data_IF_878121945758
#
_entry.id   IF_878121945758
#
_cell.length_a   1.000
_cell.length_b   1.000
_cell.length_c   1.000
_cell.angle_alpha   90.00
_cell.angle_beta   90.00
_cell.angle_gamma   90.00
#
_symmetry.space_group_name_H-M   'P 1'
#
loop_
_entity.id
_entity.type
_entity.pdbx_description
1 polymer ?
#
# COMPACT_ATOMS: atom_id res chain seq x y z
N UNK A 1 -0.62 23.43 15.71
CA UNK A 1 -0.66 25.32 15.84
C UNK A 1 -1.05 25.38 17.22
N UNK A 2 -1.90 25.19 17.51
CA UNK A 2 -2.46 25.38 19.00
C UNK A 2 -1.24 24.96 19.63
N UNK A 3 -1.00 24.03 19.73
CA UNK A 3 -0.34 22.90 21.12
C UNK A 3 1.33 24.29 21.10
N UNK A 4 1.49 24.20 20.08
CA UNK A 4 2.91 25.38 19.78
C UNK A 4 2.57 26.53 20.66
N UNK A 5 1.62 27.52 20.09
CA UNK A 5 1.13 28.74 20.41
C UNK A 5 0.86 28.50 22.18
N UNK A 6 0.33 27.21 22.61
CA UNK A 6 0.25 27.32 23.80
C UNK A 6 1.47 26.80 24.93
N UNK A 7 2.48 26.28 24.67
CA UNK A 7 3.90 25.89 24.49
C UNK A 7 4.48 27.01 24.73
N UNK A 8 4.40 28.59 23.61
CA UNK A 8 5.56 29.80 23.58
C UNK A 8 4.84 30.72 24.52
N UNK A 9 3.38 30.50 25.01
CA UNK A 9 2.60 31.63 25.35
C UNK A 9 2.94 31.45 27.19
N UNK A 10 2.43 30.10 27.66
CA UNK A 10 2.53 29.51 28.91
C UNK A 10 3.91 28.50 29.07
N UNK A 11 4.21 28.13 28.84
CA UNK A 11 5.77 27.06 29.22
C UNK A 11 7.22 27.65 28.25
N UNK A 12 7.30 28.83 28.18
CA UNK A 12 8.10 29.21 27.64
C UNK A 12 9.71 29.24 28.15
N UNK A 13 9.63 28.51 29.11
CA UNK A 13 10.96 28.58 29.82
C UNK A 13 11.08 26.83 30.37
N UNK A 14 10.13 25.98 30.07
CA UNK A 14 10.14 24.67 30.62
C UNK A 14 9.79 23.39 29.41
N UNK A 15 10.93 22.74 29.30
CA UNK A 15 10.72 21.37 28.58
C UNK A 15 9.77 20.31 28.69
N UNK A 16 8.32 20.74 28.32
CA UNK A 16 7.10 20.12 28.49
C UNK A 16 6.78 20.10 27.06
N UNK A 17 5.97 18.70 26.55
CA UNK A 17 5.20 18.30 25.20
C UNK A 17 3.79 19.12 25.85
N UNK A 18 3.42 19.63 24.95
CA UNK A 18 1.80 19.88 25.41
C UNK A 18 0.83 19.23 24.31
N UNK A 19 0.21 18.36 24.12
CA UNK A 19 -0.54 17.49 23.82
C UNK A 19 -2.22 17.72 23.74
N UNK A 20 -2.43 18.88 22.63
CA UNK A 20 -4.06 19.25 23.04
C UNK A 20 -4.99 18.00 22.71
N UNK A 21 -5.75 17.46 22.89
CA UNK A 21 -6.79 16.36 23.10
C UNK A 21 -8.72 17.35 22.76
N UNK A 22 -9.11 16.83 21.48
CA UNK A 22 -10.45 17.76 21.43
C UNK A 22 -11.02 16.48 21.88
N UNK A 23 -12.28 16.76 22.30
CA UNK A 23 -13.13 16.19 22.45
C UNK A 23 -14.64 16.88 22.48
N UNK A 24 -15.03 15.76 21.62
CA UNK A 24 -16.70 16.72 21.54
C UNK A 24 -18.22 16.25 22.41
N UNK A 25 -18.63 16.55 22.53
CA UNK A 25 -20.32 16.56 23.34
C UNK A 25 -21.29 16.88 22.24
N UNK A 26 -21.19 15.10 21.62
CA UNK A 26 -22.47 15.23 20.90
C UNK A 26 -23.91 15.49 21.24
N UNK A 27 -24.93 15.74 20.82
CA UNK A 27 -26.20 15.35 21.19
C UNK A 27 -26.78 14.08 21.46
N UNK A 28 -27.87 13.39 22.06
CA UNK A 28 -28.07 12.03 22.66
C UNK A 28 -28.79 11.49 20.87
N UNK A 29 -28.80 11.96 19.80
CA UNK A 29 -28.97 11.56 18.37
C UNK A 29 -28.32 11.20 17.46
N UNK A 30 -26.79 11.08 18.14
CA UNK A 30 -25.64 11.18 17.37
C UNK A 30 -25.07 9.55 17.69
N UNK A 31 -25.52 8.56 16.56
CA UNK A 31 -24.96 7.27 16.46
C UNK A 31 -23.70 7.11 15.94
N UNK A 32 -22.77 6.27 15.65
CA UNK A 32 -21.65 5.97 15.09
C UNK A 32 -22.09 6.09 13.84
N UNK A 33 -22.62 5.82 13.05
CA UNK A 33 -23.16 5.46 11.72
C UNK A 33 -23.55 6.49 11.03
N UNK A 34 -24.49 7.50 12.24
CA UNK A 34 -24.90 8.67 11.89
C UNK A 34 -23.46 9.81 11.79
N UNK A 35 -22.47 9.45 12.48
CA UNK A 35 -21.18 10.19 12.66
C UNK A 35 -20.15 10.43 11.58
N UNK A 36 -20.20 9.11 11.29
CA UNK A 36 -19.34 8.24 10.06
C UNK A 36 -20.44 8.60 8.44
N UNK A 37 -21.27 8.58 8.71
CA UNK A 37 -22.29 9.72 7.19
C UNK A 37 -21.70 11.13 7.16
N UNK A 38 -21.91 11.41 8.24
CA UNK A 38 -21.94 13.10 8.46
C UNK A 38 -20.21 13.74 8.00
N UNK A 39 -19.53 13.28 8.99
CA UNK A 39 -17.85 13.62 9.12
C UNK A 39 -17.03 12.45 7.81
N UNK A 40 -17.52 12.00 7.31
CA UNK A 40 -16.50 11.14 6.49
C UNK A 40 -15.19 11.44 6.23
N UNK A 41 -15.86 12.55 4.98
CA UNK A 41 -14.54 13.54 4.52
C UNK A 41 -13.79 13.90 5.61
N UNK A 42 -14.30 14.80 6.48
CA UNK A 42 -13.01 15.02 7.62
C UNK A 42 -12.27 14.19 8.19
N UNK A 43 -12.87 12.48 8.76
CA UNK A 43 -12.26 11.51 9.22
C UNK A 43 -11.46 11.58 8.40
N UNK A 44 -11.08 11.26 6.81
CA UNK A 44 -10.51 10.57 5.97
C UNK A 44 -9.78 11.82 5.53
N UNK A 45 -9.96 13.32 5.75
CA UNK A 45 -8.68 14.52 6.11
C UNK A 45 -7.98 14.41 6.67
N UNK A 46 -8.64 14.09 8.17
CA UNK A 46 -7.61 13.65 9.22
C UNK A 46 -6.63 12.78 8.99
N UNK A 47 -7.26 11.37 8.86
CA UNK A 47 -6.03 10.45 8.55
C UNK A 47 -5.50 10.33 7.29
N UNK A 48 -5.33 11.39 6.05
CA UNK A 48 -4.78 11.64 5.66
C UNK A 48 -3.16 12.75 5.71
N UNK A 49 -3.52 13.51 6.78
CA UNK A 49 -2.53 14.21 7.47
C UNK A 49 -1.79 13.59 8.57
N UNK A 50 -2.74 11.90 8.65
CA UNK A 50 -1.88 11.51 9.68
C UNK A 50 -0.82 10.59 9.08
N UNK A 51 -1.47 10.15 7.88
CA UNK A 51 -0.80 8.57 7.11
C UNK A 51 -1.10 8.41 5.78
N UNK A 52 -0.79 8.64 4.65
CA UNK A 52 -0.99 8.60 3.34
C UNK A 52 -1.87 6.75 3.35
N UNK A 53 -1.08 5.98 3.85
CA UNK A 53 -1.20 4.65 3.47
C UNK A 53 -2.78 4.43 3.95
N UNK A 54 -2.92 4.45 5.19
CA UNK A 54 -4.53 4.14 5.58
C UNK A 54 -5.37 4.83 5.55
N UNK A 55 -5.32 5.96 5.03
CA UNK A 55 -6.34 6.84 4.44
C UNK A 55 -6.58 5.68 2.72
N UNK A 56 -5.87 6.02 1.97
CA UNK A 56 -6.03 5.06 1.22
C UNK A 56 -6.70 3.83 1.00
N UNK A 57 -6.32 3.56 2.37
CA UNK A 57 -7.30 1.67 2.44
C UNK A 57 -8.64 2.35 2.61
N UNK A 58 -8.61 3.20 3.96
CA UNK A 58 -10.11 3.55 4.17
C UNK A 58 -10.93 4.09 3.35
N UNK A 59 -10.32 5.26 2.31
CA UNK A 59 -11.08 5.33 1.67
C UNK A 59 -11.35 4.51 0.40
N UNK A 60 -11.07 3.07 0.02
CA UNK A 60 -11.30 2.33 -1.02
C UNK A 60 -12.25 1.54 -0.24
N UNK A 61 -12.08 1.40 1.04
CA UNK A 61 -12.63 0.31 1.85
C UNK A 61 -14.36 0.57 2.06
N UNK A 62 -15.26 -0.90 1.94
CA UNK A 62 -16.81 -0.52 2.11
C UNK A 62 -16.83 -0.64 3.53
N UNK A 63 -17.87 0.10 3.85
CA UNK A 63 -17.76 0.57 5.44
C UNK A 63 -19.57 0.02 5.69
N UNK A 64 -19.85 -0.82 6.14
CA UNK A 64 -21.17 -1.10 6.62
C UNK A 64 -21.53 -1.29 8.04
N UNK A 65 -22.64 -0.83 7.91
CA UNK A 65 -23.12 -0.86 9.72
C UNK A 65 -24.15 -1.89 10.31
N UNK A 66 -23.96 -2.81 11.13
CA UNK A 66 -24.93 -3.79 11.83
C UNK A 66 -25.80 -3.22 12.94
N UNK A 67 -26.61 -2.13 12.90
CA UNK A 67 -27.00 -1.47 13.90
C UNK A 67 -25.97 -0.62 14.37
N UNK A 68 -26.53 0.53 15.68
CA UNK A 68 -25.84 1.34 15.46
C UNK A 68 -24.31 2.03 16.06
N UNK A 69 -23.72 0.41 16.32
CA UNK A 69 -22.36 0.45 16.69
C UNK A 69 -21.59 -0.07 15.97
N UNK A 70 -22.08 -1.49 15.37
CA UNK A 70 -21.02 -2.05 14.59
C UNK A 70 -20.92 -1.67 13.04
N UNK A 71 -19.49 -1.50 12.87
CA UNK A 71 -18.94 -1.11 11.96
C UNK A 71 -18.58 -2.79 11.21
N UNK A 72 -18.46 -3.01 9.76
CA UNK A 72 -18.14 -3.77 8.98
C UNK A 72 -17.19 -3.12 8.04
N UNK A 73 -15.89 -3.35 8.23
CA UNK A 73 -14.85 -2.68 7.40
C UNK A 73 -14.74 -3.24 6.49
N UNK A 74 -14.85 -4.08 5.16
CA UNK A 74 -14.21 -4.71 4.11
C UNK A 74 -13.27 -3.68 3.49
N UNK A 75 -12.23 -4.36 3.31
CA UNK A 75 -10.58 -4.22 2.43
C UNK A 75 -10.59 -4.70 1.60
N UNK A 76 -10.09 -4.60 0.56
CA UNK A 76 -9.42 -5.19 -0.39
C UNK A 76 -8.15 -6.01 0.47
N UNK A 77 -8.08 -7.38 0.04
CA UNK A 77 -6.90 -8.54 0.39
C UNK A 77 -5.87 -8.19 -0.18
N UNK A 78 -5.22 -7.54 0.33
CA UNK A 78 -3.39 -6.71 -0.31
C UNK A 78 -2.45 -6.95 0.80
N UNK A 79 -1.20 -7.23 1.09
CA UNK A 79 -0.24 -7.28 1.79
C UNK A 79 -0.35 -6.09 3.00
N UNK A 80 -0.53 -5.12 2.31
CA UNK A 80 -0.41 -3.58 3.37
C UNK A 80 -2.07 -3.71 4.00
N UNK A 81 -2.76 -3.81 3.77
CA UNK A 81 -4.32 -4.27 4.16
C UNK A 81 -4.29 -4.62 5.31
N UNK A 82 -3.94 -6.16 5.08
CA UNK A 82 -3.80 -7.19 6.48
C UNK A 82 -2.26 -6.36 7.16
N UNK A 83 -1.29 -5.80 6.89
CA UNK A 83 -0.44 -5.37 7.65
C UNK A 83 -1.11 -4.23 8.56
N UNK A 84 -2.10 -3.16 7.78
CA UNK A 84 -2.13 -1.56 7.95
C UNK A 84 -3.40 -1.70 8.36
N UNK A 85 -4.48 -2.42 8.37
CA UNK A 85 -5.82 -2.51 8.80
C UNK A 85 -6.03 -2.32 10.44
N UNK A 86 -4.83 -2.74 11.69
CA UNK A 86 -5.26 -2.53 12.88
C UNK A 86 -4.77 -1.28 13.06
N UNK A 87 -4.39 -0.72 12.55
CA UNK A 87 -4.03 1.15 12.72
C UNK A 87 -5.10 1.95 12.22
N UNK A 88 -5.78 1.02 11.20
CA UNK A 88 -7.34 2.21 10.93
C UNK A 88 -8.83 1.66 11.95
N UNK A 89 -7.94 0.54 12.65
CA UNK A 89 -8.99 0.41 13.43
C UNK A 89 -9.17 0.96 14.89
N UNK A 90 -7.76 1.10 15.12
CA UNK A 90 -7.64 2.19 16.26
C UNK A 90 -7.55 3.64 16.17
N UNK A 91 -7.29 4.09 14.78
CA UNK A 91 -7.53 5.38 14.32
C UNK A 91 -9.20 5.85 14.74
N UNK A 92 -10.33 5.15 14.03
CA UNK A 92 -11.53 5.09 13.98
C UNK A 92 -12.02 4.64 15.62
N UNK A 93 -11.63 3.86 16.46
CA UNK A 93 -12.07 3.92 17.58
C UNK A 93 -11.63 5.26 18.70
N UNK A 94 -10.64 5.16 17.96
CA UNK A 94 -9.81 7.03 18.96
C UNK A 94 -10.91 8.03 18.49
N UNK A 95 -11.31 7.86 17.32
CA UNK A 95 -11.86 9.25 16.97
C UNK A 95 -13.30 9.41 17.36
N UNK A 96 -14.25 7.93 17.32
CA UNK A 96 -15.68 7.95 17.86
C UNK A 96 -16.02 7.39 19.58
N UNK A 97 -14.76 6.29 20.03
CA UNK A 97 -14.83 6.29 21.04
C UNK A 97 -14.25 7.45 21.93
N UNK A 98 -13.07 8.05 21.97
CA UNK A 98 -12.30 8.72 22.80
C UNK A 98 -12.57 10.31 22.84
N UNK A 99 -13.58 10.21 21.59
CA UNK A 99 -13.32 11.46 21.47
C UNK A 99 -14.78 12.56 20.80
N UNK A 100 -15.57 11.54 20.45
CA UNK A 100 -17.28 11.66 20.44
C UNK A 100 -17.95 11.06 21.60
N UNK A 101 -17.07 10.36 22.63
CA UNK A 101 -17.57 9.33 23.15
C UNK A 101 -18.84 8.49 22.71
N UNK A 102 -19.10 7.73 21.52
CA UNK A 102 -19.63 7.22 21.07
C UNK A 102 -19.19 5.46 21.23
N UNK A 103 -19.86 4.50 21.44
CA UNK A 103 -19.42 3.36 21.59
C UNK A 103 -19.38 2.67 19.47
N UNK A 104 -17.80 2.19 19.37
CA UNK A 104 -17.95 1.76 18.16
C UNK A 104 -17.30 0.12 17.93
N UNK A 105 -17.92 -0.69 17.50
CA UNK A 105 -17.01 -1.98 17.36
C UNK A 105 -16.40 -1.81 16.10
N UNK A 106 -15.41 -2.49 15.22
CA UNK A 106 -14.73 -2.69 14.31
C UNK A 106 -14.39 -4.01 14.02
N UNK A 107 -14.95 -4.82 12.96
CA UNK A 107 -14.93 -6.10 12.49
C UNK A 107 -14.30 -6.11 10.90
N UNK A 108 -13.04 -6.17 10.90
CA UNK A 108 -12.60 -6.48 9.81
C UNK A 108 -13.02 -7.54 8.59
N UNK A 109 -13.13 -7.46 7.53
CA UNK A 109 -13.27 -8.35 6.18
C UNK A 109 -12.52 -7.93 5.43
N UNK A 110 -11.95 -8.75 4.45
CA UNK A 110 -11.22 -8.75 3.16
C UNK A 110 -12.09 -9.50 2.10
N UNK A 111 -12.14 -8.66 1.16
CA UNK A 111 -12.11 -9.52 -0.24
C UNK A 111 -11.28 -9.54 -1.21
N UNK A 112 -11.13 -10.50 -2.61
CA UNK A 112 -10.48 -10.67 -3.06
C UNK A 112 -10.38 -8.79 -4.17
N UNK A 113 -9.22 -9.13 -4.42
CA UNK A 113 -8.65 -7.41 -4.66
C UNK A 113 -9.73 -7.89 -6.47
N UNK A 114 -10.41 -6.66 -6.73
CA UNK A 114 -10.88 -6.65 -8.26
C UNK A 114 -10.34 -6.34 -9.10
N UNK A 115 -10.00 -7.85 -10.06
CA UNK A 115 -8.94 -7.89 -11.58
C UNK A 115 -8.92 -6.42 -11.67
N UNK A 116 -7.91 -5.67 -11.70
CA UNK A 116 -7.70 -4.79 -12.32
C UNK A 116 -8.06 -4.38 -13.88
N UNK A 117 -8.83 -3.60 -14.80
CA UNK A 117 -8.95 -3.57 -16.06
C UNK A 117 -7.45 -3.71 -16.80
N UNK A 118 -6.31 -3.05 -16.36
CA UNK A 118 -4.79 -2.99 -16.71
C UNK A 118 -4.34 -4.76 -17.06
N UNK A 119 -4.81 -5.36 -15.50
CA UNK A 119 -4.26 -6.79 -15.60
C UNK A 119 -5.28 -7.66 -16.53
N UNK A 120 -6.35 -7.40 -16.78
CA UNK A 120 -7.12 -8.37 -17.74
C UNK A 120 -6.55 -7.87 -19.53
N UNK A 121 -6.13 -6.88 -19.50
CA UNK A 121 -6.05 -6.20 -20.84
C UNK A 121 -4.43 -6.88 -21.16
N UNK A 122 -3.55 -6.56 -19.91
CA UNK A 122 -2.08 -7.35 -19.88
C UNK A 122 -2.01 -8.82 -20.46
N UNK A 123 -2.80 -9.56 -19.35
CA UNK A 123 -3.18 -10.95 -20.02
C UNK A 123 -3.50 -11.14 -21.22
N UNK A 124 -4.48 -10.38 -21.95
CA UNK A 124 -5.40 -10.36 -23.12
C UNK A 124 -4.06 -10.27 -24.14
N UNK A 125 -3.25 -9.20 -24.22
CA UNK A 125 -2.25 -8.70 -24.54
C UNK A 125 -0.98 -10.34 -24.87
N UNK A 126 -0.39 -10.61 -23.60
CA UNK A 126 0.26 -11.96 -23.30
C UNK A 126 -0.11 -13.16 -23.92
N UNK A 127 -1.68 -13.49 -23.80
CA UNK A 127 -2.39 -14.46 -24.72
C UNK A 127 -1.79 -14.16 -26.06
N UNK A 128 -2.38 -13.33 -27.08
CA UNK A 128 -2.16 -12.92 -28.25
C UNK A 128 -1.00 -13.08 -28.79
N UNK A 129 0.48 -12.40 -27.83
CA UNK A 129 1.59 -12.56 -28.34
C UNK A 129 2.22 -14.17 -28.33
N UNK A 130 1.83 -15.13 -27.15
CA UNK A 130 1.98 -15.95 -27.01
C UNK A 130 1.15 -17.00 -28.48
N UNK A 131 0.22 -16.80 -28.80
CA UNK A 131 -0.29 -17.48 -29.82
C UNK A 131 0.09 -16.80 -31.21
N UNK A 132 0.31 -15.53 -31.66
CA UNK A 132 1.47 -15.66 -32.40
C UNK A 132 2.76 -16.13 -32.38
N UNK A 133 3.48 -16.12 -31.58
CA UNK A 133 4.73 -16.95 -31.45
C UNK A 133 4.62 -18.56 -31.84
N UNK A 134 3.20 -18.90 -31.23
CA UNK A 134 2.79 -20.10 -31.92
C UNK A 134 3.11 -20.64 -33.11
N UNK A 135 2.11 -19.74 -33.62
CA UNK A 135 1.85 -19.42 -35.30
C UNK A 135 3.14 -19.54 -36.24
N UNK A 136 4.01 -18.69 -35.53
CA UNK A 136 5.10 -18.62 -36.43
C UNK A 136 6.33 -19.99 -36.04
N UNK A 137 6.09 -20.54 -35.05
CA UNK A 137 6.60 -21.66 -34.77
C UNK A 137 6.50 -23.01 -35.87
N UNK A 138 5.01 -23.00 -35.50
CA UNK A 138 4.68 -24.05 -36.78
C UNK A 138 4.58 -23.93 -37.72
N UNK A 139 4.86 -23.09 -38.78
CA UNK A 139 4.92 -22.31 -39.42
C UNK A 139 6.10 -22.48 -39.95
N UNK A 140 7.36 -22.42 -39.50
CA UNK A 140 8.76 -22.89 -39.48
C UNK A 140 8.94 -24.08 -39.50
N UNK A 141 7.91 -25.21 -39.22
CA UNK A 141 7.91 -26.38 -39.20
C UNK A 141 8.04 -27.54 -40.65
N UNK A 142 7.20 -26.35 -41.42
CA UNK A 142 7.05 -27.35 -42.46
C UNK A 142 7.94 -26.70 -44.04
N UNK A 143 8.77 -25.93 -44.09
CA UNK A 143 9.69 -25.95 -45.03
C UNK A 143 11.21 -26.21 -44.21
N UNK A 144 11.87 -27.70 -44.18
CA UNK A 144 12.99 -27.98 -44.11
C UNK A 144 13.34 -29.31 -43.96
N UNK A 145 13.90 -30.07 -44.91
CA UNK A 145 14.34 -31.56 -44.58
C UNK A 145 15.97 -30.93 -44.44
N UNK A 146 16.62 -30.68 -43.80
CA UNK A 146 17.76 -30.57 -43.22
C UNK A 146 18.90 -31.63 -43.46
N UNK A 147 19.58 -32.08 -44.65
CA UNK A 147 20.46 -33.06 -44.49
C UNK A 147 21.45 -32.37 -43.43
N UNK A 148 21.96 -33.56 -43.03
CA UNK A 148 22.98 -33.50 -41.82
C UNK A 148 24.08 -34.09 -42.52
N UNK A 149 24.88 -33.71 -42.91
CA UNK A 149 26.23 -33.78 -43.18
C UNK A 149 27.04 -33.68 -41.91
N UNK A 150 27.83 -34.51 -41.67
CA UNK A 150 29.06 -34.93 -40.39
C UNK A 150 30.05 -34.38 -41.37
N UNK A 151 30.61 -33.67 -40.51
CA UNK A 151 31.96 -33.53 -41.46
C UNK A 151 32.99 -32.90 -39.28
N UNK A 152 34.00 -33.62 -38.90
CA UNK A 152 34.70 -33.98 -38.44
C UNK A 152 35.32 -32.45 -37.81
N UNK A 153 35.72 -32.39 -36.81
CA UNK A 153 37.80 -31.62 -36.06
C UNK A 153 37.98 -30.88 -36.81
N UNK A 154 38.03 -30.08 -35.15
CA UNK A 154 39.32 -29.67 -34.91
C UNK A 154 39.06 -28.39 -34.24
N UNK A 155 39.73 -28.20 -32.73
CA UNK A 155 40.36 -26.95 -32.31
C UNK A 155 39.82 -26.55 -31.36
N UNK A 156 40.30 -27.28 -29.74
CA UNK A 156 40.55 -26.19 -28.45
C UNK A 156 41.31 -25.03 -29.29
N UNK A 157 40.39 -24.16 -28.49
CA UNK A 157 41.58 -22.97 -27.87
C UNK A 157 40.24 -21.85 -26.56
N UNK A 158 41.19 -22.51 -25.37
CA UNK A 158 40.90 -21.98 -24.03
C UNK A 158 40.99 -20.09 -24.17
N UNK A 159 40.43 -18.97 -23.90
CA UNK A 159 41.15 -18.04 -23.16
C UNK A 159 40.30 -17.64 -21.83
N UNK A 160 40.82 -18.16 -21.07
CA UNK A 160 40.79 -17.14 -19.87
C UNK A 160 41.29 -15.37 -19.92
N UNK A 161 39.88 -15.14 -19.07
CA UNK A 161 40.19 -13.28 -18.64
C UNK A 161 39.66 -12.97 -17.82
N UNK A 162 40.51 -12.98 -16.45
CA UNK A 162 40.78 -12.75 -15.18
C UNK A 162 40.04 -11.06 -15.09
N UNK A 163 39.30 -11.88 -13.71
CA UNK A 163 38.84 -10.23 -13.11
C UNK A 163 40.18 -9.75 -12.70
N UNK A 164 39.82 -8.07 -12.95
CA UNK A 164 40.86 -7.03 -12.21
C UNK A 164 39.90 -6.33 -10.79
N UNK A 165 39.80 -6.46 -9.50
CA UNK A 165 39.88 -5.65 -8.59
C UNK A 165 40.42 -4.32 -8.89
N UNK A 166 40.79 -3.58 -8.62
CA UNK A 166 41.25 -2.08 -8.18
C UNK A 166 40.56 -1.35 -6.98
N UNK A 167 40.59 -1.41 -6.07
CA UNK A 167 40.97 -0.87 -4.86
C UNK A 167 41.88 0.46 -5.09
N UNK A 168 41.29 1.83 -4.83
CA UNK A 168 42.03 2.78 -3.98
C UNK A 168 41.76 3.24 -3.24
N UNK A 169 42.22 3.73 -2.19
CA UNK A 169 42.80 4.14 -1.29
C UNK A 169 43.32 5.26 -1.47
N UNK A 170 42.80 6.67 -1.26
CA UNK A 170 44.11 7.50 -0.75
C UNK A 170 43.64 8.56 0.02
N UNK A 171 44.40 8.21 1.36
CA UNK A 171 44.40 9.33 2.37
C UNK A 171 44.72 11.06 1.95
N UNK A 172 44.10 11.96 2.44
CA UNK A 172 44.89 12.94 2.93
C UNK A 172 44.22 14.00 4.01
N UNK A 173 45.70 13.85 4.88
CA UNK A 173 44.92 14.54 6.64
C UNK A 173 45.73 16.13 6.24
N UNK A 174 45.33 16.64 7.18
CA UNK A 174 45.83 18.73 7.26
C UNK A 174 45.15 19.31 6.20
N UNK A 175 44.65 20.72 7.37
CA UNK A 175 44.99 21.10 8.30
C UNK A 175 43.55 22.03 8.82
#
# INVERSE_FOLDING_TARGET
QLEKNIHDQIFKNRHMDVKVIEKYQLSEQYTAEKLMDLYKDSILEELKNYSLMEYNLLRSAKMEFTGDSHLLLTLENTIIAQTRSHEIVEFLEKVVCERCGLDLSVELAFEEPKESKHKKNSDLQIQFEIKNILKRVQLHEDDTPVKVESQDDRDVQTANMTTKTAAKESNNAKE
#
